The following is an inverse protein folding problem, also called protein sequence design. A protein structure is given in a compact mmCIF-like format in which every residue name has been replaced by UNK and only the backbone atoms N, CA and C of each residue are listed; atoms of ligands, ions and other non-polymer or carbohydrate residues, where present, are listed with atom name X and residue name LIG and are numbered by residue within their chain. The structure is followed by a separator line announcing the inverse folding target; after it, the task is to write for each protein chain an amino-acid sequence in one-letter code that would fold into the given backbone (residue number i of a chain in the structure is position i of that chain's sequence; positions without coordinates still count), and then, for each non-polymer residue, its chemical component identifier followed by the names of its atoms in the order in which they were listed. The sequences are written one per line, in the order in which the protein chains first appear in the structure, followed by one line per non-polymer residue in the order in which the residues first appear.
data_IF_850389279524
#
_entry.id   IF_850389279524
#
_cell.length_a   1.000
_cell.length_b   1.000
_cell.length_c   1.000
_cell.angle_alpha   90.00
_cell.angle_beta   90.00
_cell.angle_gamma   90.00
#
_symmetry.space_group_name_H-M   'P 1'
#
loop_
_entity.id
_entity.type
_entity.pdbx_description
1 polymer ?
#
# COMPACT_ATOMS: atom_id res chain seq x y z
N UNK A 1 12.96 23.89 -10.43
CA UNK A 1 11.88 22.67 -10.40
C UNK A 1 11.76 22.42 -9.03
N UNK A 2 11.35 22.83 -8.21
CA UNK A 2 10.65 22.71 -6.95
C UNK A 2 11.37 20.76 -6.78
N UNK A 3 12.56 20.63 -6.14
CA UNK A 3 12.45 19.20 -5.56
C UNK A 3 11.92 18.95 -4.42
N UNK A 4 10.56 18.61 -4.18
CA UNK A 4 10.47 18.15 -2.80
C UNK A 4 10.60 17.07 -2.26
N UNK A 5 11.47 17.31 -1.27
CA UNK A 5 12.35 16.17 -1.02
C UNK A 5 11.48 15.15 -0.62
N UNK A 6 11.74 13.84 -1.17
CA UNK A 6 11.08 12.42 -0.63
C UNK A 6 12.17 11.82 0.11
N UNK A 7 11.48 11.49 1.64
CA UNK A 7 12.19 10.93 2.71
C UNK A 7 12.49 9.30 2.52
N UNK A 8 11.73 8.44 1.56
CA UNK A 8 11.63 7.28 1.25
C UNK A 8 11.36 7.27 -0.32
N UNK A 9 11.78 6.35 -1.20
CA UNK A 9 10.92 5.94 -2.31
C UNK A 9 10.84 4.35 -2.30
N UNK A 10 9.14 4.30 -2.56
CA UNK A 10 8.99 2.60 -2.78
C UNK A 10 8.41 2.95 -4.50
N UNK A 11 9.69 1.31 -5.34
CA UNK A 11 9.42 1.04 -6.26
C UNK A 11 8.77 -0.41 -6.03
N UNK A 12 7.34 -0.03 -7.16
CA UNK A 12 6.03 -1.09 -6.98
C UNK A 12 4.85 -0.97 -6.34
N UNK A 13 3.71 -0.29 -6.76
CA UNK A 13 2.80 -0.37 -6.20
C UNK A 13 1.80 -1.37 -6.14
N UNK A 14 2.56 -3.04 -5.80
CA UNK A 14 1.27 -3.71 -5.60
C UNK A 14 1.04 -3.57 -4.15
N UNK A 15 0.58 -4.73 -3.29
CA UNK A 15 0.11 -5.10 -2.11
C UNK A 15 1.55 -4.69 -0.86
N UNK A 16 2.13 -5.15 -1.41
CA UNK A 16 3.60 -4.67 -0.26
C UNK A 16 4.01 -3.36 -0.63
N UNK A 17 4.43 -3.02 -1.60
CA UNK A 17 4.67 -1.21 -1.76
C UNK A 17 3.67 -0.18 -1.38
N UNK A 18 2.29 -0.74 -1.88
CA UNK A 18 1.45 0.39 -1.15
C UNK A 18 1.17 0.32 0.27
N UNK A 19 1.13 -0.94 0.89
CA UNK A 19 1.28 -1.30 2.54
C UNK A 19 2.45 -0.59 3.23
N UNK A 20 3.83 -0.25 2.71
CA UNK A 20 4.85 0.02 2.88
C UNK A 20 5.24 1.38 2.57
N UNK A 21 4.51 2.26 1.87
CA UNK A 21 4.33 3.47 1.26
C UNK A 21 3.31 4.09 2.32
N UNK A 22 2.83 3.93 2.83
CA UNK A 22 1.09 3.73 3.58
C UNK A 22 1.98 3.99 5.03
N UNK A 23 2.53 2.94 5.85
CA UNK A 23 3.17 2.85 6.96
C UNK A 23 4.31 4.11 6.95
N UNK A 24 4.90 4.34 5.77
CA UNK A 24 5.63 5.39 6.29
C UNK A 24 5.14 6.62 5.85
N UNK A 25 3.91 6.90 5.35
CA UNK A 25 3.31 8.15 5.68
C UNK A 25 2.91 8.87 7.23
N UNK A 26 2.08 7.16 7.51
CA UNK A 26 1.59 6.96 8.62
C UNK A 26 2.93 7.56 9.76
N UNK A 27 4.03 7.39 9.74
CA UNK A 27 4.70 7.82 10.51
C UNK A 27 5.10 9.34 10.62
N UNK A 28 4.75 10.03 9.46
CA UNK A 28 5.21 11.28 9.12
C UNK A 28 6.26 11.52 8.29
N UNK A 29 6.83 10.25 7.31
CA UNK A 29 7.65 10.82 5.94
C UNK A 29 6.71 11.09 5.01
N UNK A 30 7.68 11.79 4.30
CA UNK A 30 7.31 11.82 2.58
C UNK A 30 7.11 10.96 1.79
N UNK A 31 6.98 9.40 1.63
CA UNK A 31 7.00 8.60 0.36
C UNK A 31 6.73 9.08 -0.61
N UNK A 32 7.72 8.55 -1.72
CA UNK A 32 7.29 8.32 -3.08
C UNK A 32 6.84 7.00 -3.55
N UNK A 33 5.63 6.50 -4.16
CA UNK A 33 5.39 5.40 -4.57
C UNK A 33 5.81 5.67 -5.85
N UNK A 34 5.94 4.53 -6.80
CA UNK A 34 6.25 4.71 -8.41
C UNK A 34 5.65 3.12 -8.62
N UNK A 35 5.06 2.91 -9.71
CA UNK A 35 5.09 1.67 -10.58
C UNK A 35 5.16 2.05 -12.27
N UNK A 36 5.56 0.68 -12.37
CA UNK A 36 5.59 0.93 -14.12
C UNK A 36 4.03 0.53 -14.74
N UNK A 37 3.41 0.21 -14.39
CA UNK A 37 2.13 -0.12 -14.95
C UNK A 37 1.20 1.52 -14.69
N UNK A 38 0.25 1.55 -15.22
CA UNK A 38 -1.15 2.71 -15.37
C UNK A 38 -1.53 1.84 -14.64
N UNK A 39 -2.45 2.30 -14.01
CA UNK A 39 -3.22 1.89 -12.65
C UNK A 39 -4.73 2.88 -13.48
N UNK A 40 -6.24 2.18 -13.17
CA UNK A 40 -6.09 0.51 -12.73
C UNK A 40 -5.43 -0.42 -13.62
N UNK A 41 -4.82 -1.25 -13.11
CA UNK A 41 -4.32 -2.57 -13.76
C UNK A 41 -4.90 -4.10 -13.08
N UNK A 42 -4.57 -5.00 -13.90
CA UNK A 42 -4.94 -6.14 -13.50
C UNK A 42 -3.81 -6.71 -12.85
N UNK A 43 -3.66 -7.45 -11.59
CA UNK A 43 -2.68 -8.75 -11.21
C UNK A 43 -3.40 -9.65 -10.93
N UNK A 44 -3.15 -10.51 -11.54
CA UNK A 44 -3.36 -12.25 -11.46
C UNK A 44 -3.13 -12.20 -9.62
N UNK A 45 -4.16 -13.05 -8.60
CA UNK A 45 -4.24 -13.23 -7.78
C UNK A 45 -5.15 -13.58 -7.09
N UNK A 46 -4.72 -14.87 -5.60
CA UNK A 46 -5.93 -15.73 -5.35
C UNK A 46 -7.09 -14.71 -4.46
N UNK A 47 -6.51 -13.56 -4.11
CA UNK A 47 -7.47 -12.47 -3.20
C UNK A 47 -7.41 -13.11 -1.70
N UNK A 48 -6.68 -14.09 -1.47
CA UNK A 48 -7.53 -14.27 -0.04
C UNK A 48 -6.14 -13.59 0.82
N UNK A 49 -6.89 -13.25 2.10
CA UNK A 49 -6.40 -12.31 2.98
C UNK A 49 -6.40 -13.21 4.41
N UNK A 50 -5.73 -13.21 5.07
CA UNK A 50 -5.61 -14.06 6.42
C UNK A 50 -6.47 -12.55 7.37
N UNK A 51 -7.03 -12.73 8.85
CA UNK A 51 -7.59 -12.01 9.50
C UNK A 51 -6.66 -11.31 9.95
N UNK A 52 -5.69 -11.78 10.09
CA UNK A 52 -5.01 -10.82 10.88
C UNK A 52 -3.86 -9.61 10.13
N UNK A 53 -3.99 -10.62 8.71
CA UNK A 53 -3.51 -9.24 7.57
C UNK A 53 -4.93 -8.00 7.80
N UNK A 54 -5.77 -8.84 7.47
CA UNK A 54 -6.89 -7.61 7.55
C UNK A 54 -6.68 -6.31 8.79
N UNK A 55 -6.66 -7.15 10.06
CA UNK A 55 -6.56 -6.30 11.52
C UNK A 55 -5.52 -5.74 11.13
N UNK A 56 -4.21 -6.08 11.01
CA UNK A 56 -3.29 -5.43 10.74
C UNK A 56 -2.91 -4.53 9.67
N UNK A 57 -3.45 -4.35 8.84
CA UNK A 57 -3.99 -3.16 7.83
C UNK A 57 -5.14 -2.66 8.12
N UNK A 58 -6.14 -2.68 9.08
CA UNK A 58 -6.61 -1.77 9.54
C UNK A 58 -8.22 -1.61 8.77
N UNK A 59 -8.33 -3.12 7.75
CA UNK A 59 -9.42 -2.73 6.65
C UNK A 59 -10.39 -3.08 6.95
N UNK A 60 -11.66 -2.46 6.67
CA UNK A 60 -12.81 -3.27 7.29
C UNK A 60 -13.59 -4.00 6.20
N UNK A 61 -13.58 -5.05 5.76
CA UNK A 61 -14.23 -5.94 4.48
C UNK A 61 -15.56 -6.32 4.75
N UNK A 62 -16.44 -5.62 6.21
CA UNK A 62 -17.93 -6.15 5.82
C UNK A 62 -18.01 -7.30 6.20
N UNK A 63 -17.36 -7.73 6.43
CA UNK A 63 -17.73 -9.27 7.53
C UNK A 63 -17.82 -9.35 8.69
N UNK A 64 -19.30 -9.02 9.52
CA UNK A 64 -19.17 -9.41 10.96
C UNK A 64 -17.97 -10.76 11.15
N UNK A 65 -17.01 -10.57 11.70
CA UNK A 65 -16.74 -11.60 12.62
C UNK A 65 -17.37 -12.33 14.03
N UNK A 66 -18.74 -13.03 14.17
CA UNK A 66 -19.10 -13.37 15.60
C UNK A 66 -17.66 -13.72 16.45
#
# INVERSE_FOLDING_TARGET
MLMGNYDVIVVGAGPAGSTAARGCAERGFRPLLIDKALFPRYKPCGGALSIRTINLLGLNLGFRLA
#
